data_IF_050286238493
#
_entry.id   IF_050286238493
#
_cell.length_a   1.000
_cell.length_b   1.000
_cell.length_c   1.000
_cell.angle_alpha   90.00
_cell.angle_beta   90.00
_cell.angle_gamma   90.00
#
_symmetry.space_group_name_H-M   'P 1'
#
loop_
_entity.id
_entity.type
_entity.pdbx_description
1 polymer ?
#
# COMPACT_ATOMS: atom_id res chain seq x y z
N UNK A 1 -18.56 -55.72 -3.04
CA UNK A 1 -17.38 -55.15 -3.22
C UNK A 1 -16.38 -55.44 -4.44
N UNK A 2 -16.10 -54.63 -5.09
CA UNK A 2 -15.23 -54.81 -6.55
C UNK A 2 -13.86 -53.60 -6.78
N UNK A 3 -12.82 -53.59 -6.67
CA UNK A 3 -11.83 -52.59 -6.51
C UNK A 3 -11.07 -52.65 -7.58
N UNK A 4 -11.38 -51.29 -7.56
CA UNK A 4 -10.10 -50.36 -8.72
C UNK A 4 -9.18 -49.50 -8.41
N UNK A 5 -7.96 -49.29 -9.64
CA UNK A 5 -7.30 -48.86 -9.29
C UNK A 5 -7.13 -47.32 -10.34
N UNK A 6 -7.38 -46.21 -9.45
CA UNK A 6 -7.01 -44.55 -10.02
C UNK A 6 -6.33 -44.24 -10.22
N UNK A 7 -5.91 -43.34 -11.92
CA UNK A 7 -4.88 -42.73 -12.26
C UNK A 7 -5.42 -41.04 -12.39
N UNK A 8 -4.93 -40.23 -11.23
CA UNK A 8 -5.53 -38.63 -11.46
C UNK A 8 -4.39 -37.84 -12.57
N UNK A 9 -5.10 -37.26 -13.27
CA UNK A 9 -3.85 -36.06 -14.09
C UNK A 9 -4.51 -34.81 -13.57
N UNK A 10 -3.45 -34.10 -12.54
CA UNK A 10 -3.37 -33.13 -12.52
C UNK A 10 -3.24 -31.80 -13.60
N UNK A 11 -3.92 -31.33 -13.84
CA UNK A 11 -3.75 -29.89 -14.98
C UNK A 11 -3.64 -28.71 -13.83
N UNK A 12 -2.20 -28.29 -14.16
CA UNK A 12 -1.72 -27.26 -13.42
C UNK A 12 -1.64 -26.13 -14.16
N UNK A 13 -2.55 -25.11 -13.98
CA UNK A 13 -2.90 -23.88 -14.58
C UNK A 13 -1.35 -22.76 -13.98
N UNK A 14 -0.86 -22.21 -14.92
CA UNK A 14 0.22 -20.96 -14.73
C UNK A 14 -0.51 -19.95 -14.32
N UNK A 15 0.06 -19.29 -13.45
CA UNK A 15 -0.90 -18.40 -12.41
C UNK A 15 0.56 -17.38 -12.32
N UNK A 16 0.42 -15.89 -12.94
CA UNK A 16 1.44 -14.86 -12.43
C UNK A 16 2.37 -14.79 -10.98
N UNK A 17 3.10 -14.54 -10.62
CA UNK A 17 4.02 -14.53 -9.74
C UNK A 17 3.25 -12.87 -9.00
N UNK A 18 2.49 -12.61 -7.91
CA UNK A 18 2.33 -11.88 -7.36
C UNK A 18 2.37 -12.43 -5.65
N UNK A 19 3.90 -11.82 -5.10
CA UNK A 19 3.61 -12.33 -3.55
C UNK A 19 2.28 -11.56 -2.62
N UNK A 20 1.76 -12.20 -2.43
CA UNK A 20 0.47 -12.15 -1.14
C UNK A 20 0.87 -12.83 -0.04
N UNK A 21 1.40 -13.19 1.16
CA UNK A 21 1.40 -13.63 2.18
C UNK A 21 0.40 -14.82 2.34
N UNK A 22 0.80 -16.60 2.13
CA UNK A 22 0.67 -17.29 1.37
C UNK A 22 -0.53 -17.64 2.80
N UNK A 23 -1.54 -17.24 2.80
CA UNK A 23 -2.79 -18.65 3.48
C UNK A 23 -2.52 -20.19 2.95
N UNK A 24 -2.14 -20.95 3.45
CA UNK A 24 -1.75 -22.66 2.79
C UNK A 24 -3.05 -23.24 2.85
N UNK A 25 -3.95 -23.45 1.86
CA UNK A 25 -4.97 -24.35 1.26
C UNK A 25 -4.39 -25.56 1.68
N UNK A 26 -5.04 -25.76 2.35
CA UNK A 26 -4.80 -27.79 3.18
C UNK A 26 -6.05 -28.46 2.75
N UNK A 27 -5.67 -29.47 2.31
CA UNK A 27 -7.05 -30.74 1.80
C UNK A 27 -7.14 -31.19 3.20
N UNK A 28 -8.26 -31.38 3.58
CA UNK A 28 -8.24 -32.30 5.25
C UNK A 28 -9.00 -33.44 4.80
N UNK A 29 -8.85 -34.78 5.14
CA UNK A 29 -8.95 -36.04 4.84
C UNK A 29 -9.09 -37.11 6.02
N UNK A 30 -10.01 -38.10 5.80
CA UNK A 30 -9.94 -39.49 6.61
C UNK A 30 -9.40 -40.34 6.21
N UNK A 31 -9.66 -40.06 4.88
CA UNK A 31 -8.94 -41.48 3.51
C UNK A 31 -7.60 -41.32 3.55
N UNK A 32 -7.30 -42.92 3.26
CA UNK A 32 -5.73 -42.97 2.45
C UNK A 32 -5.19 -42.63 1.36
N UNK A 33 -6.83 -42.80 0.36
CA UNK A 33 -6.76 -42.58 -1.18
C UNK A 33 -5.33 -41.43 -1.38
N UNK A 34 -4.39 -42.40 -2.60
CA UNK A 34 -3.25 -41.62 -3.27
C UNK A 34 -3.75 -42.16 -4.62
N UNK A 35 -3.08 -41.59 -5.63
CA UNK A 35 -2.75 -41.69 -7.50
C UNK A 35 -2.53 -43.34 -7.37
N UNK A 36 -3.29 -44.22 -8.06
CA UNK A 36 -3.18 -45.85 -8.18
C UNK A 36 -3.46 -46.39 -6.64
N UNK A 37 -3.83 -45.83 -6.18
CA UNK A 37 -4.37 -46.81 -5.08
C UNK A 37 -5.77 -47.21 -5.00
N UNK A 38 -6.07 -48.63 -4.54
CA UNK A 38 -7.21 -49.42 -4.63
C UNK A 38 -8.62 -48.88 -4.05
N UNK A 39 -9.59 -48.56 -4.89
CA UNK A 39 -10.89 -47.81 -4.06
C UNK A 39 -12.08 -48.92 -4.10
N UNK A 40 -13.18 -48.85 -3.53
CA UNK A 40 -14.05 -49.66 -3.10
C UNK A 40 -15.21 -48.48 -3.69
N UNK A 41 -15.99 -49.34 -4.79
CA UNK A 41 -17.11 -47.98 -5.07
C UNK A 41 -18.42 -48.71 -3.83
N UNK A 42 -19.04 -47.51 -3.52
CA UNK A 42 -19.97 -47.77 -2.30
C UNK A 42 -21.49 -47.96 -3.11
N UNK A 43 -22.38 -49.06 -3.34
CA UNK A 43 -23.42 -48.88 -4.10
C UNK A 43 -24.61 -49.35 -3.20
N UNK A 44 -25.73 -48.92 -3.38
CA UNK A 44 -26.94 -49.55 -3.11
C UNK A 44 -27.50 -48.41 -2.80
N UNK A 45 -26.89 -47.16 -2.56
CA UNK A 45 -27.71 -45.54 -2.16
C UNK A 45 -29.09 -45.47 -2.83
N UNK A 46 -29.63 -45.04 -2.56
CA UNK A 46 -31.42 -44.34 -2.86
C UNK A 46 -31.43 -42.89 -3.28
N UNK A 47 -31.86 -42.28 -3.80
CA UNK A 47 -32.59 -41.11 -3.35
C UNK A 47 -33.11 -40.29 -2.33
N UNK A 48 -32.17 -39.79 -1.59
CA UNK A 48 -31.92 -39.00 -0.68
C UNK A 48 -31.23 -39.36 0.62
N UNK A 49 -30.49 -40.75 0.50
CA UNK A 49 -29.96 -41.28 1.05
C UNK A 49 -28.36 -40.38 1.45
N UNK A 50 -27.71 -40.64 2.03
CA UNK A 50 -26.17 -39.68 2.07
C UNK A 50 -25.18 -40.22 3.04
N UNK A 51 -23.62 -39.64 1.91
CA UNK A 51 -22.75 -39.94 2.87
C UNK A 51 -22.22 -38.74 3.08
N UNK A 52 -21.28 -39.24 4.88
CA UNK A 52 -20.62 -38.32 5.19
C UNK A 52 -19.49 -38.91 5.65
N UNK A 53 -18.86 -37.50 5.68
CA UNK A 53 -17.41 -37.52 6.29
C UNK A 53 -17.27 -36.71 7.82
N UNK A 54 -16.64 -36.63 8.96
CA UNK A 54 -16.35 -36.33 9.79
C UNK A 54 -15.02 -35.81 9.69
N UNK A 55 -14.51 -34.68 9.40
CA UNK A 55 -12.89 -34.45 9.46
C UNK A 55 -12.72 -33.44 10.88
N UNK A 56 -11.82 -33.09 11.01
CA UNK A 56 -11.06 -32.06 11.98
C UNK A 56 -10.10 -30.59 11.48
N UNK A 57 -10.55 -29.60 11.70
CA UNK A 57 -9.63 -29.00 11.48
C UNK A 57 -8.35 -28.90 11.60
N UNK A 58 -7.34 -29.22 10.86
CA UNK A 58 -5.35 -28.79 11.08
C UNK A 58 -5.73 -27.19 11.84
N UNK A 59 -6.16 -26.07 11.32
CA UNK A 59 -5.58 -24.66 11.51
C UNK A 59 -6.79 -23.73 11.87
N UNK A 60 -6.48 -22.90 12.72
CA UNK A 60 -7.58 -21.65 12.09
C UNK A 60 -7.41 -21.25 10.91
N UNK A 61 -8.74 -20.75 10.37
CA UNK A 61 -9.07 -20.67 8.70
C UNK A 61 -10.54 -20.68 8.23
N UNK A 62 -10.82 -20.83 7.43
CA UNK A 62 -12.14 -20.67 5.89
C UNK A 62 -12.28 -22.07 5.63
N UNK A 63 -13.48 -23.13 5.43
CA UNK A 63 -13.18 -24.19 4.45
C UNK A 63 -13.49 -23.28 3.24
N UNK A 64 -12.86 -23.83 2.19
CA UNK A 64 -13.23 -22.90 0.65
C UNK A 64 -13.29 -23.83 -0.40
N UNK A 65 -13.07 -25.20 0.06
CA UNK A 65 -13.44 -26.23 -0.71
C UNK A 65 -14.10 -27.63 -0.46
N UNK A 66 -15.27 -28.30 -1.03
CA UNK A 66 -15.41 -29.63 -1.06
C UNK A 66 -15.06 -30.32 -2.27
N UNK A 67 -14.58 -31.72 -1.62
CA UNK A 67 -13.89 -33.00 -2.36
C UNK A 67 -15.01 -33.71 -2.31
N UNK A 68 -15.43 -34.80 -3.62
CA UNK A 68 -15.94 -35.89 -3.45
C UNK A 68 -15.44 -36.36 -4.72
N UNK A 69 -15.12 -37.94 -4.35
CA UNK A 69 -14.38 -39.21 -5.08
C UNK A 69 -15.80 -39.60 -5.91
N UNK A 70 -15.98 -39.56 -7.07
CA UNK A 70 -17.05 -40.45 -7.92
C UNK A 70 -16.52 -40.97 -9.09
N UNK A 71 -16.69 -42.76 -8.65
CA UNK A 71 -16.35 -43.18 -9.84
C UNK A 71 -17.02 -44.64 -10.02
N UNK A 72 -17.10 -45.52 -11.05
CA UNK A 72 -17.89 -46.65 -11.37
C UNK A 72 -16.88 -47.87 -11.28
N UNK A 73 -17.22 -48.99 -11.20
CA UNK A 73 -16.57 -50.50 -10.73
C UNK A 73 -16.20 -50.78 -11.95
N UNK A 74 -16.26 -50.12 -13.00
CA UNK A 74 -15.15 -51.02 -14.44
C UNK A 74 -15.14 -50.05 -15.28
N UNK A 75 -14.52 -48.66 -15.46
CA UNK A 75 -14.61 -47.68 -16.54
C UNK A 75 -15.57 -47.76 -17.79
N UNK A 76 -17.18 -48.49 -16.99
CA UNK A 76 -18.36 -48.19 -18.52
C UNK A 76 -18.69 -47.20 -18.70
N UNK A 77 -18.71 -46.32 -17.77
CA UNK A 77 -19.46 -44.80 -17.74
C UNK A 77 -18.38 -43.72 -17.88
N UNK A 78 -16.88 -44.01 -18.52
CA UNK A 78 -16.37 -42.55 -18.39
C UNK A 78 -16.78 -41.48 -18.73
N UNK A 79 -16.22 -40.64 -17.67
CA UNK A 79 -16.90 -39.25 -18.29
C UNK A 79 -18.47 -39.01 -18.33
N UNK A 80 -18.97 -39.91 -18.05
CA UNK A 80 -20.45 -40.08 -17.60
C UNK A 80 -20.81 -38.89 -16.58
N UNK A 81 -21.97 -37.90 -16.69
CA UNK A 81 -21.99 -37.05 -15.50
C UNK A 81 -23.34 -37.22 -15.02
N UNK A 82 -23.50 -36.77 -13.47
CA UNK A 82 -25.04 -37.12 -13.00
C UNK A 82 -25.29 -35.61 -12.00
N UNK A 83 -26.38 -35.05 -12.12
CA UNK A 83 -26.47 -34.28 -11.17
C UNK A 83 -27.52 -34.38 -9.64
N UNK A 84 -26.54 -34.44 -8.54
CA UNK A 84 -27.12 -34.97 -7.23
C UNK A 84 -27.90 -34.02 -6.19
N UNK A 85 -28.19 -34.67 -5.36
CA UNK A 85 -29.06 -33.58 -4.81
C UNK A 85 -28.55 -32.19 -4.02
N UNK A 86 -27.34 -32.37 -3.70
CA UNK A 86 -26.37 -31.57 -2.14
C UNK A 86 -25.26 -31.77 -1.69
N UNK A 87 -24.52 -31.34 -1.35
CA UNK A 87 -23.50 -31.24 -0.60
C UNK A 87 -23.85 -30.30 0.73
N UNK A 88 -23.72 -30.40 1.75
CA UNK A 88 -23.64 -30.03 3.44
C UNK A 88 -22.71 -29.74 3.87
N UNK A 89 -22.74 -28.79 4.40
CA UNK A 89 -20.93 -28.27 5.54
C UNK A 89 -22.20 -28.15 7.14
N UNK A 90 -22.19 -29.67 7.29
CA UNK A 90 -22.51 -29.32 9.41
C UNK A 90 -21.37 -28.27 10.22
N UNK A 91 -21.57 -27.77 11.60
CA UNK A 91 -20.79 -28.16 12.11
C UNK A 91 -20.56 -29.10 13.15
N UNK A 92 -19.94 -29.61 14.07
CA UNK A 92 -20.27 -30.78 14.84
C UNK A 92 -20.93 -30.97 15.51
N UNK A 93 -21.34 -32.70 15.53
CA UNK A 93 -22.99 -33.14 16.32
C UNK A 93 -22.43 -34.18 17.21
N UNK A 94 -23.39 -34.97 17.45
CA UNK A 94 -23.39 -35.99 18.53
C UNK A 94 -23.50 -37.09 17.21
N UNK A 95 -21.95 -37.46 17.28
CA UNK A 95 -21.81 -38.62 16.48
C UNK A 95 -22.49 -40.02 16.45
N UNK A 96 -23.57 -40.24 15.38
CA UNK A 96 -23.30 -40.32 13.85
C UNK A 96 -24.14 -39.22 13.56
N UNK A 97 -24.76 -38.23 14.38
CA UNK A 97 -26.02 -37.58 13.96
C UNK A 97 -24.95 -35.91 13.66
N UNK A 98 -24.83 -35.37 12.02
CA UNK A 98 -24.46 -34.11 12.21
C UNK A 98 -25.42 -33.17 13.24
N UNK A 99 -24.16 -31.92 13.00
CA UNK A 99 -24.68 -30.73 13.57
C UNK A 99 -25.62 -29.32 12.90
N UNK A 100 -25.54 -28.24 13.29
CA UNK A 100 -26.40 -27.27 12.41
C UNK A 100 -25.37 -26.76 11.08
N UNK A 101 -26.10 -26.80 10.19
CA UNK A 101 -25.91 -26.64 8.54
C UNK A 101 -25.29 -25.35 8.90
N UNK A 102 -24.10 -25.40 8.51
CA UNK A 102 -23.25 -24.16 8.01
C UNK A 102 -23.15 -23.88 6.62
N UNK A 103 -22.61 -24.54 5.48
CA UNK A 103 -23.21 -23.93 4.26
C UNK A 103 -23.97 -25.01 3.29
N UNK A 104 -24.27 -24.93 2.36
CA UNK A 104 -25.71 -25.66 1.43
C UNK A 104 -25.69 -25.22 0.00
N UNK A 105 -24.70 -26.39 -0.61
CA UNK A 105 -24.57 -26.65 -1.99
C UNK A 105 -25.64 -27.03 -2.70
N UNK A 106 -26.60 -26.73 -3.53
CA UNK A 106 -27.59 -27.88 -4.50
C UNK A 106 -26.72 -27.64 -5.36
N UNK A 107 -27.72 -29.21 -6.01
CA UNK A 107 -27.30 -29.78 -7.45
C UNK A 107 -26.23 -29.67 -8.07
N UNK A 108 -25.25 -30.66 -7.04
CA UNK A 108 -23.65 -30.47 -7.65
C UNK A 108 -23.68 -31.60 -9.13
N UNK A 109 -22.79 -31.34 -9.83
CA UNK A 109 -22.99 -32.03 -11.22
C UNK A 109 -21.58 -33.00 -10.62
N UNK A 110 -22.15 -34.16 -10.44
CA UNK A 110 -20.61 -35.61 -10.31
C UNK A 110 -20.21 -35.32 -12.25
N UNK A 111 -18.81 -35.93 -11.85
CA UNK A 111 -18.49 -36.10 -13.23
C UNK A 111 -18.06 -37.87 -12.96
N UNK A 112 -17.84 -38.83 -13.15
CA UNK A 112 -17.31 -40.20 -13.24
C UNK A 112 -15.78 -40.19 -13.36
N UNK A 113 -14.74 -40.90 -12.69
CA UNK A 113 -13.52 -40.74 -13.05
C UNK A 113 -12.46 -39.40 -12.30
N UNK A 114 -13.95 -38.89 -11.67
CA UNK A 114 -12.95 -37.35 -10.64
C UNK A 114 -12.90 -37.14 -9.44
N UNK A 115 -12.17 -36.64 -9.02
CA UNK A 115 -12.05 -35.87 -7.83
C UNK A 115 -12.87 -34.38 -7.53
N UNK A 116 -14.22 -34.80 -7.63
CA UNK A 116 -14.87 -33.11 -8.17
C UNK A 116 -14.61 -32.25 -6.96
N UNK A 117 -14.01 -31.54 -6.75
CA UNK A 117 -13.82 -30.26 -6.32
C UNK A 117 -14.95 -28.71 -6.50
N UNK A 118 -15.22 -28.76 -5.83
CA UNK A 118 -16.81 -27.19 -5.22
C UNK A 118 -16.19 -26.03 -4.51
N UNK A 119 -16.05 -25.18 -5.21
CA UNK A 119 -15.72 -23.87 -4.55
C UNK A 119 -16.59 -22.88 -4.04
N UNK A 120 -18.17 -22.94 -4.91
CA UNK A 120 -18.86 -22.43 -4.79
C UNK A 120 -20.51 -22.88 -4.31
N UNK A 121 -21.02 -22.29 -4.11
CA UNK A 121 -22.60 -22.82 -3.17
C UNK A 121 -23.64 -22.54 -4.49
N UNK A 122 -22.93 -21.93 -5.56
CA UNK A 122 -24.28 -21.76 -6.93
C UNK A 122 -22.92 -21.95 -8.41
N UNK A 123 -24.41 -22.60 -8.85
CA UNK A 123 -23.79 -22.75 -10.35
C UNK A 123 -23.04 -21.88 -11.46
N UNK A 124 -23.23 -20.67 -11.19
CA UNK A 124 -22.89 -19.36 -11.12
C UNK A 124 -21.24 -18.54 -11.04
N UNK A 125 -20.83 -20.00 -10.35
CA UNK A 125 -19.97 -18.97 -9.40
C UNK A 125 -19.61 -17.79 -8.77
N UNK A 126 -20.60 -17.24 -8.38
CA UNK A 126 -20.32 -15.91 -7.59
C UNK A 126 -20.46 -16.75 -6.23
N UNK A 127 -20.89 -17.26 -4.94
CA UNK A 127 -20.98 -17.31 -4.24
C UNK A 127 -19.97 -18.25 -3.71
N UNK A 128 -19.03 -18.25 -3.06
CA UNK A 128 -17.85 -18.70 -2.73
C UNK A 128 -18.27 -19.59 -1.51
N UNK A 129 -17.91 -20.93 -1.28
CA UNK A 129 -17.43 -21.30 -0.14
C UNK A 129 -16.91 -20.42 0.86
N UNK A 130 -17.27 -20.26 1.85
CA UNK A 130 -16.80 -19.40 3.33
C UNK A 130 -17.37 -19.80 4.32
N UNK A 131 -17.04 -21.02 5.15
CA UNK A 131 -17.14 -21.49 6.21
C UNK A 131 -16.04 -21.08 7.62
N UNK A 132 -16.30 -20.82 8.15
CA UNK A 132 -15.07 -20.23 9.21
C UNK A 132 -14.85 -21.37 10.43
N UNK A 133 -13.86 -21.81 10.91
CA UNK A 133 -13.16 -23.28 11.41
C UNK A 133 -12.00 -22.58 12.40
N UNK A 134 -11.86 -23.46 13.52
CA UNK A 134 -11.21 -23.21 14.34
C UNK A 134 -10.01 -24.40 14.46
N UNK A 135 -8.73 -24.65 14.64
CA UNK A 135 -7.99 -25.70 14.96
C UNK A 135 -8.54 -26.77 15.97
N UNK A 136 -8.71 -27.88 15.51
CA UNK A 136 -9.35 -29.11 16.61
C UNK A 136 -10.61 -29.13 16.43
N UNK A 137 -11.32 -28.00 15.99
CA UNK A 137 -13.01 -28.00 15.70
C UNK A 137 -13.98 -29.34 14.28
N UNK A 138 -14.66 -30.15 14.64
CA UNK A 138 -14.84 -31.07 13.98
C UNK A 138 -16.01 -30.67 12.83
N UNK A 139 -15.98 -30.91 11.94
CA UNK A 139 -17.15 -30.80 11.17
C UNK A 139 -17.89 -32.05 10.09
N UNK A 140 -18.58 -31.41 9.14
CA UNK A 140 -18.98 -32.79 8.55
C UNK A 140 -19.09 -32.46 7.33
N UNK A 141 -18.79 -32.91 5.92
CA UNK A 141 -19.55 -32.89 4.82
C UNK A 141 -20.25 -34.15 4.92
N UNK A 142 -21.69 -33.85 4.58
CA UNK A 142 -22.67 -34.57 3.85
C UNK A 142 -23.01 -34.72 2.47
N UNK A 143 -22.78 -35.42 1.43
CA UNK A 143 -23.12 -35.31 -0.03
C UNK A 143 -24.98 -36.78 -0.23
N UNK A 144 -25.58 -36.01 -0.44
CA UNK A 144 -26.96 -36.73 -0.67
C UNK A 144 -27.19 -36.81 -2.19
N UNK A 145 -27.53 -38.35 -2.48
CA UNK A 145 -27.93 -38.84 -3.77
C UNK A 145 -29.16 -38.26 -4.14
N UNK A 146 -29.31 -37.68 -5.67
CA UNK A 146 -30.67 -36.95 -6.00
C UNK A 146 -31.39 -38.23 -6.09
N UNK A 147 -31.27 -39.53 -7.15
CA UNK A 147 -31.80 -40.95 -7.23
C UNK A 147 -30.72 -42.33 -6.77
N UNK A 148 -31.01 -43.43 -7.05
CA UNK A 148 -30.26 -44.38 -6.86
C UNK A 148 -29.00 -44.61 -8.29
N UNK A 149 -27.99 -44.54 -7.59
CA UNK A 149 -26.84 -44.73 -8.97
C UNK A 149 -27.48 -46.46 -9.37
N UNK A 150 -26.83 -45.99 -10.88
CA UNK A 150 -27.06 -47.30 -11.52
C UNK A 150 -26.64 -48.15 -11.15
N UNK A 151 -26.66 -49.13 -11.21
CA UNK A 151 -26.01 -50.77 -11.45
C UNK A 151 -24.62 -50.44 -11.75
N UNK A 152 -23.52 -50.85 -11.35
CA UNK A 152 -22.19 -50.57 -11.89
C UNK A 152 -22.14 -49.36 -12.51
N UNK A 153 -22.77 -48.26 -11.95
CA UNK A 153 -22.65 -46.97 -12.67
C UNK A 153 -21.89 -46.41 -11.18
N UNK A 154 -21.24 -44.85 -11.48
CA UNK A 154 -20.51 -43.95 -10.73
C UNK A 154 -21.09 -43.70 -9.10
N UNK A 155 -20.44 -44.03 -7.99
CA UNK A 155 -21.01 -43.58 -6.85
C UNK A 155 -19.39 -42.96 -6.07
N UNK A 156 -20.07 -42.87 -4.77
CA UNK A 156 -18.83 -42.15 -3.44
C UNK A 156 -18.42 -43.27 -3.51
N UNK A 157 -16.92 -43.17 -3.27
CA UNK A 157 -15.68 -44.02 -3.24
C UNK A 157 -15.43 -43.96 -1.54
N UNK A 158 -14.76 -45.05 -0.96
CA UNK A 158 -14.13 -45.50 0.31
C UNK A 158 -12.74 -46.30 -0.08
N UNK A 159 -11.70 -46.06 0.89
CA UNK A 159 -10.96 -46.76 0.88
C UNK A 159 -10.69 -48.37 0.79
N UNK A 160 -9.14 -49.13 1.21
CA UNK A 160 -9.56 -50.15 1.68
C UNK A 160 -8.33 -50.81 2.70
N UNK A 161 -8.31 -49.75 3.37
CA UNK A 161 -7.60 -49.93 4.57
C UNK A 161 -8.06 -49.71 6.17
N UNK A 162 -8.79 -50.09 6.22
CA UNK A 162 -10.05 -49.97 7.42
C UNK A 162 -10.58 -48.66 7.89
N UNK A 163 -11.52 -48.46 8.38
CA UNK A 163 -12.31 -47.03 8.64
C UNK A 163 -11.86 -46.39 9.74
N UNK A 164 -11.62 -45.16 9.78
CA UNK A 164 -11.16 -44.30 10.70
C UNK A 164 -12.47 -44.31 11.62
N UNK A 165 -12.68 -44.49 12.87
CA UNK A 165 -13.26 -44.68 13.78
C UNK A 165 -14.51 -43.22 14.28
N UNK A 166 -15.73 -43.21 14.17
CA UNK A 166 -16.58 -42.21 13.87
C UNK A 166 -16.02 -41.27 13.31
N UNK A 167 -15.63 -41.67 12.47
CA UNK A 167 -15.12 -40.37 11.31
C UNK A 167 -16.26 -40.58 9.60
N UNK A 168 -16.81 -41.81 9.56
CA UNK A 168 -18.03 -41.67 8.47
C UNK A 168 -19.38 -42.21 8.72
N UNK A 169 -20.37 -41.63 8.14
CA UNK A 169 -21.62 -41.74 8.37
C UNK A 169 -22.30 -42.18 7.35
N UNK A 170 -23.52 -43.02 7.52
CA UNK A 170 -24.98 -42.74 6.26
C UNK A 170 -26.12 -42.32 7.06
N UNK A 171 -26.96 -41.39 6.52
CA UNK A 171 -28.13 -41.29 6.16
C UNK A 171 -29.20 -42.30 5.27
N UNK A 172 -29.65 -43.33 6.17
CA UNK A 172 -30.82 -44.06 5.38
C UNK A 172 -32.19 -43.83 5.18
N UNK A 173 -32.67 -43.97 4.43
CA UNK A 173 -34.01 -44.10 3.83
C UNK A 173 -34.72 -45.83 3.93
N UNK A 174 -34.48 -45.97 5.10
CA UNK A 174 -35.18 -47.66 5.25
C UNK A 174 -34.45 -48.73 4.87
N UNK A 175 -34.78 -50.15 4.79
CA UNK A 175 -34.13 -51.15 4.88
C UNK A 175 -33.35 -51.63 6.06
N UNK A 176 -32.25 -51.22 5.58
CA UNK A 176 -31.02 -51.91 7.19
C UNK A 176 -30.93 -51.26 8.23
N UNK A 177 -31.09 -49.82 7.99
CA UNK A 177 -31.09 -48.76 9.09
C UNK A 177 -32.14 -47.52 8.61
N UNK A 178 -32.45 -46.78 9.83
CA UNK A 178 -33.14 -45.39 9.30
C UNK A 178 -32.50 -44.69 10.06
N UNK A 179 -32.47 -43.14 9.62
CA UNK A 179 -31.89 -42.17 9.94
C UNK A 179 -30.52 -42.20 9.76
N UNK A 180 -29.74 -41.01 11.01
CA UNK A 180 -27.60 -40.83 11.12
C UNK A 180 -27.25 -43.04 11.00
N UNK A 181 -26.58 -43.10 10.66
CA UNK A 181 -26.04 -44.50 11.27
C UNK A 181 -24.35 -44.46 10.79
N UNK A 182 -23.60 -45.17 11.72
CA UNK A 182 -22.10 -45.18 11.35
C UNK A 182 -21.83 -45.72 10.80
N UNK A 183 -20.83 -45.89 9.56
CA UNK A 183 -20.57 -46.29 8.24
C UNK A 183 -19.57 -47.51 8.65
N UNK A 184 -18.65 -47.11 9.08
CA UNK A 184 -17.66 -47.81 9.88
C UNK A 184 -18.19 -49.51 10.49
N UNK A 185 -19.56 -49.30 11.50
CA UNK A 185 -19.99 -50.07 11.91
C UNK A 185 -21.58 -50.61 11.32
N UNK A 186 -21.60 -50.45 10.46
CA UNK A 186 -23.19 -50.92 9.58
C UNK A 186 -23.25 -51.87 8.81
N UNK A 187 -21.80 -52.52 8.67
CA UNK A 187 -21.46 -54.12 8.81
C UNK A 187 -20.81 -54.96 8.67
N UNK A 188 -20.86 -55.03 10.28
CA UNK A 188 -19.72 -55.18 10.73
C UNK A 188 -19.11 -57.13 10.56
N UNK A 189 -19.86 -58.05 10.08
CA UNK A 189 -19.72 -59.10 9.59
C UNK A 189 -19.05 -58.99 7.76
N UNK A 190 -19.09 -57.92 7.04
CA UNK A 190 -17.91 -58.06 5.65
C UNK A 190 -16.79 -56.66 5.81
N UNK A 191 -17.03 -56.10 6.72
CA UNK A 191 -15.63 -55.27 7.00
C UNK A 191 -15.43 -54.30 5.72
N UNK A 192 -16.82 -53.64 5.66
CA UNK A 192 -17.08 -52.75 4.45
C UNK A 192 -17.23 -51.30 4.81
N UNK A 193 -17.02 -51.01 5.95
CA UNK A 193 -17.03 -49.51 6.33
C UNK A 193 -15.78 -48.93 5.84
N UNK A 194 -15.36 -48.15 4.94
CA UNK A 194 -13.74 -47.83 5.22
C UNK A 194 -13.88 -46.39 5.09
N UNK A 195 -13.07 -45.38 4.87
CA UNK A 195 -12.93 -43.87 4.78
C UNK A 195 -13.64 -43.55 3.66
N UNK A 196 -14.49 -42.19 3.51
CA UNK A 196 -15.14 -42.19 2.50
C UNK A 196 -14.01 -41.02 1.92
N UNK A 197 -13.86 -40.88 0.31
CA UNK A 197 -13.36 -39.88 -0.05
C UNK A 197 -14.19 -38.69 -0.21
N UNK A 198 -14.74 -38.16 0.95
CA UNK A 198 -15.26 -36.99 0.82
C UNK A 198 -14.14 -35.59 1.74
N UNK A 199 -13.73 -34.78 1.27
CA UNK A 199 -12.46 -34.40 1.40
C UNK A 199 -12.97 -32.88 1.78
N UNK A 200 -12.50 -32.06 2.47
CA UNK A 200 -12.41 -30.29 2.74
C UNK A 200 -11.40 -29.96 2.00
N UNK A 201 -11.35 -28.43 1.50
CA UNK A 201 -9.79 -27.80 1.21
C UNK A 201 -10.16 -26.44 2.20
N UNK A 202 -9.31 -26.42 3.51
CA UNK A 202 -9.32 -24.92 4.64
C UNK A 202 -7.74 -24.03 4.25
N UNK A 203 -8.35 -22.81 3.74
CA UNK A 203 -7.81 -22.46 3.63
C UNK A 203 -6.92 -21.26 4.90
N UNK A 204 -5.84 -21.83 5.69
CA UNK A 204 -5.54 -21.82 7.32
C UNK A 204 -5.46 -20.00 7.17
N UNK A 205 -5.09 -20.17 7.67
CA UNK A 205 -5.13 -18.33 8.53
C UNK A 205 -3.19 -18.11 8.76
N UNK A 206 -2.65 -16.99 7.85
CA UNK A 206 -1.49 -17.35 7.89
C UNK A 206 -0.76 -16.78 9.63
N UNK A 207 -0.54 -17.48 9.89
CA UNK A 207 0.40 -17.63 11.63
C UNK A 207 0.73 -15.71 11.66
N UNK A 208 0.52 -15.34 12.92
CA UNK A 208 1.14 -14.24 13.22
C UNK A 208 2.31 -14.13 14.46
N UNK A 209 3.04 -13.53 14.45
CA UNK A 209 4.35 -13.38 15.45
C UNK A 209 4.57 -12.03 15.56
N UNK A 210 5.38 -12.01 16.35
CA UNK A 210 6.46 -10.60 16.56
C UNK A 210 7.27 -10.39 15.89
N UNK A 211 7.40 -9.27 15.19
CA UNK A 211 8.16 -8.61 14.17
C UNK A 211 8.83 -7.56 15.00
N UNK A 212 10.39 -7.51 14.93
CA UNK A 212 11.30 -6.68 15.03
C UNK A 212 11.29 -5.95 14.22
N UNK A 213 10.70 -4.57 13.93
CA UNK A 213 11.31 -3.62 13.23
C UNK A 213 12.73 -2.51 13.29
N UNK A 214 13.28 -2.68 12.33
CA UNK A 214 14.75 -1.44 12.38
C UNK A 214 14.44 0.08 13.31
N UNK A 215 13.11 0.07 13.32
CA UNK A 215 13.32 1.21 14.17
C UNK A 215 13.17 0.76 16.29
N UNK A 216 13.11 -0.20 16.23
CA UNK A 216 12.86 -1.04 17.34
C UNK A 216 11.46 -1.21 17.97
N UNK A 217 10.27 -1.20 17.13
CA UNK A 217 9.10 -0.87 17.83
C UNK A 217 8.84 -2.22 17.13
N UNK A 218 7.68 -3.66 18.04
CA UNK A 218 7.59 -4.50 17.77
C UNK A 218 6.13 -4.68 17.32
N UNK A 219 6.18 -4.86 16.09
CA UNK A 219 4.55 -5.27 15.22
C UNK A 219 4.34 -7.24 15.06
N UNK A 220 2.71 -7.12 15.44
CA UNK A 220 2.35 -8.29 15.01
C UNK A 220 2.17 -8.57 13.99
N UNK A 221 2.64 -9.71 13.16
CA UNK A 221 2.59 -9.72 11.73
C UNK A 221 3.00 -11.39 10.86
N UNK A 222 2.61 -12.01 9.82
CA UNK A 222 2.98 -12.88 9.20
C UNK A 222 4.46 -12.44 8.87
N UNK A 223 5.06 -13.97 8.91
CA UNK A 223 6.61 -13.83 8.51
C UNK A 223 6.92 -13.21 7.07
N UNK A 224 6.35 -13.18 6.34
CA UNK A 224 6.62 -12.17 4.89
C UNK A 224 6.34 -11.01 5.18
N UNK A 225 5.37 -10.62 6.13
CA UNK A 225 5.14 -8.90 6.23
C UNK A 225 5.91 -8.58 7.16
N UNK A 226 6.76 -9.20 7.71
CA UNK A 226 7.99 -9.00 8.45
C UNK A 226 9.09 -8.63 8.23
N UNK A 227 9.33 -9.50 7.15
CA UNK A 227 10.80 -9.68 6.13
C UNK A 227 10.42 -8.21 4.77
N UNK A 228 9.09 -8.22 4.53
CA UNK A 228 8.65 -6.91 3.57
C UNK A 228 9.24 -5.41 4.11
N UNK A 229 8.80 -5.80 5.82
CA UNK A 229 9.33 -4.18 6.54
C UNK A 229 10.93 -4.08 6.82
N UNK A 230 11.28 -5.17 6.72
CA UNK A 230 13.10 -5.33 6.90
C UNK A 230 12.70 -5.85 8.37
N UNK A 231 12.10 -6.10 8.90
CA UNK A 231 11.89 -6.56 10.23
C UNK A 231 13.01 -8.43 10.69
N UNK A 232 13.37 -8.58 11.56
CA UNK A 232 13.04 -9.61 12.43
C UNK A 232 12.35 -10.64 13.04
N UNK A 233 11.82 -11.61 12.42
CA UNK A 233 10.37 -12.35 12.56
C UNK A 233 11.00 -13.19 13.74
N UNK A 234 10.14 -13.08 14.90
CA UNK A 234 10.45 -13.92 16.14
C UNK A 234 9.97 -15.52 16.15
N UNK A 235 9.07 -15.50 15.30
CA UNK A 235 8.46 -16.93 15.16
C UNK A 235 7.03 -17.15 15.83
N UNK A 236 6.75 -17.78 15.09
CA UNK A 236 4.92 -18.54 14.94
C UNK A 236 4.45 -18.00 15.95
N UNK A 237 3.12 -17.18 16.43
CA UNK A 237 2.87 -17.10 17.74
C UNK A 237 3.57 -16.71 18.64
N UNK A 238 4.80 -15.95 18.29
CA UNK A 238 5.15 -15.06 19.67
C UNK A 238 4.39 -13.93 19.79
N UNK A 239 4.51 -13.18 21.09
CA UNK A 239 3.65 -11.83 21.92
C UNK A 239 5.35 -10.86 21.84
N UNK A 240 4.95 -9.73 20.98
CA UNK A 240 5.59 -8.50 21.20
C UNK A 240 5.41 -7.93 22.58
N UNK A 241 4.04 -8.56 23.47
CA UNK A 241 4.73 -8.15 24.71
C UNK A 241 5.74 -9.06 25.49
N UNK A 242 6.36 -9.90 24.94
CA UNK A 242 7.26 -10.48 25.44
C UNK A 242 8.51 -10.92 24.96
N UNK A 243 8.68 -9.87 23.71
CA UNK A 243 9.68 -9.42 22.71
C UNK A 243 10.26 -8.27 23.11
N UNK A 244 11.82 -8.23 23.66
CA UNK A 244 12.24 -6.78 23.22
C UNK A 244 13.05 -7.14 22.55
N UNK A 245 12.66 -5.81 21.55
CA UNK A 245 13.57 -5.52 20.33
C UNK A 245 14.79 -4.43 20.24
N UNK A 246 15.43 -4.80 19.36
CA UNK A 246 16.71 -4.29 19.72
C UNK A 246 16.68 -2.38 19.16
N UNK A 247 16.97 -1.71 20.41
CA UNK A 247 16.70 -0.53 20.11
C UNK A 247 17.91 -0.06 19.15
N UNK A 248 17.14 0.69 18.29
CA UNK A 248 18.71 1.56 17.17
C UNK A 248 19.57 2.23 17.83
N UNK A 249 20.89 2.07 17.64
CA UNK A 249 22.27 2.60 17.49
C UNK A 249 22.02 3.80 16.99
N UNK A 250 22.28 5.37 17.52
CA UNK A 250 22.97 6.50 16.84
C UNK A 250 23.71 6.96 17.66
N UNK A 251 25.02 8.19 16.51
CA UNK A 251 25.91 8.44 17.36
C UNK A 251 25.39 9.69 18.39
N UNK A 252 25.77 9.69 19.53
CA UNK A 252 25.85 10.30 20.36
C UNK A 252 27.19 11.46 20.52
N UNK A 253 26.80 12.78 20.69
CA UNK A 253 27.97 13.76 20.88
C UNK A 253 28.01 14.68 21.63
N UNK A 254 29.34 14.66 22.13
CA UNK A 254 29.46 15.67 23.58
C UNK A 254 30.18 16.62 23.32
N UNK A 255 29.93 17.77 24.01
CA UNK A 255 30.27 19.12 23.81
C UNK A 255 32.08 19.36 23.88
N UNK A 256 32.73 17.73 24.58
CA UNK A 256 34.13 18.17 25.03
C UNK A 256 35.08 17.26 23.06
N UNK A 257 34.04 16.78 22.52
CA UNK A 257 34.42 16.51 21.07
C UNK A 257 34.29 15.18 20.68
N UNK A 258 34.01 14.38 21.79
CA UNK A 258 33.77 13.11 22.06
C UNK A 258 32.38 12.55 21.18
N UNK A 259 32.68 11.16 20.64
CA UNK A 259 31.64 11.17 19.85
C UNK A 259 31.44 9.15 20.33
N UNK A 260 30.19 8.89 20.55
CA UNK A 260 29.98 7.32 21.04
C UNK A 260 28.54 6.81 20.52
N UNK A 261 28.88 5.55 19.73
CA UNK A 261 27.41 4.94 19.16
C UNK A 261 26.35 4.79 20.61
N UNK A 262 25.30 5.32 20.60
CA UNK A 262 24.60 5.00 21.69
C UNK A 262 23.07 4.94 21.48
N UNK A 263 21.94 4.05 22.12
CA UNK A 263 20.71 4.09 21.97
C UNK A 263 19.93 5.55 22.63
N UNK A 264 18.72 6.24 21.98
CA UNK A 264 18.70 7.44 22.26
C UNK A 264 18.75 7.65 23.57
N UNK A 265 18.31 6.85 24.57
CA UNK A 265 17.75 6.50 25.90
C UNK A 265 19.36 6.40 26.71
N UNK A 266 20.18 5.91 25.97
CA UNK A 266 21.44 5.95 26.59
C UNK A 266 22.37 7.04 26.16
N UNK A 267 22.24 7.63 25.21
CA UNK A 267 23.10 9.01 24.73
C UNK A 267 22.53 10.33 25.65
N UNK A 268 21.23 10.29 25.88
CA UNK A 268 20.28 11.21 26.70
C UNK A 268 21.18 11.02 28.53
N UNK A 269 21.30 10.07 28.64
CA UNK A 269 21.39 9.53 29.74
C UNK A 269 23.01 9.79 30.55
N UNK A 270 23.98 9.37 29.27
CA UNK A 270 25.09 10.30 29.25
C UNK A 270 25.65 11.64 28.94
N UNK A 271 24.50 12.34 28.89
CA UNK A 271 24.54 13.90 28.59
C UNK A 271 25.01 14.62 27.56
N UNK A 272 24.76 13.39 26.48
CA UNK A 272 25.14 14.02 25.10
C UNK A 272 23.77 14.47 24.02
N UNK A 273 24.55 14.98 23.00
CA UNK A 273 23.42 15.25 21.80
C UNK A 273 23.37 13.85 21.16
N UNK A 274 22.14 13.59 20.75
CA UNK A 274 21.71 12.41 19.94
C UNK A 274 21.53 12.54 18.46
N UNK A 275 22.24 12.34 17.57
CA UNK A 275 22.28 12.86 16.19
C UNK A 275 21.06 12.07 15.04
N UNK A 276 20.33 11.28 15.84
CA UNK A 276 19.11 10.26 15.21
C UNK A 276 19.82 8.97 14.30
N UNK A 277 18.51 8.11 14.24
CA UNK A 277 19.06 6.68 14.39
C UNK A 277 19.81 6.32 12.75
N UNK A 278 20.76 5.42 13.05
CA UNK A 278 21.62 5.41 11.95
C UNK A 278 22.73 6.50 11.75
N UNK A 279 22.80 7.43 12.36
CA UNK A 279 24.00 8.49 12.39
C UNK A 279 25.38 7.34 13.20
N UNK A 280 26.18 7.50 13.02
CA UNK A 280 27.44 6.64 13.23
C UNK A 280 28.96 7.47 13.31
N UNK A 281 29.52 6.88 14.60
CA UNK A 281 30.33 8.27 15.01
C UNK A 281 31.98 7.61 14.58
N UNK A 282 31.65 6.40 13.28
CA UNK A 282 32.61 5.76 12.75
C UNK A 282 32.79 6.15 11.06
N UNK A 283 31.61 6.79 11.04
CA UNK A 283 31.81 7.42 9.37
C UNK A 283 33.04 8.57 9.37
N UNK A 284 33.49 8.30 8.69
CA UNK A 284 34.58 9.44 8.72
C UNK A 284 34.13 11.04 8.02
N UNK A 285 33.23 11.37 7.59
CA UNK A 285 32.22 12.08 7.21
C UNK A 285 31.48 12.47 8.46
N UNK A 286 31.39 12.28 9.20
CA UNK A 286 30.46 12.51 10.45
C UNK A 286 30.81 13.28 11.39
N UNK A 287 30.69 14.37 11.49
CA UNK A 287 31.36 15.70 12.87
C UNK A 287 30.38 15.88 13.44
N UNK A 288 30.47 15.80 14.81
CA UNK A 288 29.66 16.19 16.14
C UNK A 288 29.18 17.34 16.35
N UNK A 289 30.51 18.45 15.99
CA UNK A 289 30.63 19.65 16.36
C UNK A 289 30.83 20.51 15.19
N UNK A 290 30.14 20.23 14.03
CA UNK A 290 31.02 21.48 12.79
C UNK A 290 30.78 22.68 13.20
N UNK A 291 32.19 22.85 12.43
CA UNK A 291 32.79 24.35 13.04
C UNK A 291 33.04 24.36 11.50
N UNK A 292 32.96 26.13 11.11
CA UNK A 292 33.27 26.20 9.73
C UNK A 292 32.83 27.82 9.08
N UNK A 293 33.20 28.23 7.59
CA UNK A 293 32.84 29.38 7.61
C UNK A 293 31.52 30.27 7.33
N UNK A 294 31.14 31.26 7.78
CA UNK A 294 29.79 31.66 7.32
C UNK A 294 29.82 32.52 6.54
N UNK A 295 28.96 32.72 5.24
CA UNK A 295 29.06 33.74 4.24
C UNK A 295 27.79 34.47 4.66
N UNK A 296 28.37 35.73 4.93
CA UNK A 296 26.98 36.95 5.03
C UNK A 296 26.35 37.36 3.90
N UNK A 297 24.97 37.62 4.22
CA UNK A 297 24.17 38.51 2.72
C UNK A 297 25.07 39.38 2.15
N UNK A 298 25.92 40.17 3.17
CA UNK A 298 26.57 41.33 2.18
C UNK A 298 28.00 40.91 1.46
N UNK A 299 28.17 39.71 1.71
CA UNK A 299 29.05 39.06 0.79
C UNK A 299 30.68 38.63 1.99
N UNK A 300 30.37 39.83 3.30
CA UNK A 300 31.72 39.56 4.31
C UNK A 300 31.23 37.77 5.06
N UNK A 301 32.29 37.34 5.30
CA UNK A 301 32.97 35.94 5.54
C UNK A 301 33.06 36.19 7.32
N UNK A 302 32.34 35.04 8.25
CA UNK A 302 32.78 34.94 9.58
C UNK A 302 33.26 33.61 9.49
N UNK A 303 34.73 33.43 10.36
CA UNK A 303 35.41 32.23 10.89
C UNK A 303 34.75 31.89 11.70
N UNK A 304 34.89 30.03 12.02
CA UNK A 304 34.68 29.44 13.35
C UNK A 304 33.13 29.60 13.98
N UNK A 305 32.37 29.48 12.76
CA UNK A 305 30.82 29.58 13.14
C UNK A 305 30.47 27.89 13.12
N UNK A 306 29.50 27.41 14.03
CA UNK A 306 28.68 26.51 14.02
C UNK A 306 27.35 26.82 12.79
N UNK A 307 26.77 25.43 12.88
CA UNK A 307 25.76 25.51 11.44
C UNK A 307 24.39 26.59 11.88
N UNK A 308 24.01 26.68 13.10
CA UNK A 308 22.83 27.12 13.69
C UNK A 308 23.40 28.57 13.89
N UNK A 309 24.44 28.75 14.60
CA UNK A 309 24.86 30.02 14.64
C UNK A 309 25.43 31.21 13.61
N UNK A 310 26.00 30.13 12.24
CA UNK A 310 25.38 30.88 11.20
C UNK A 310 24.36 31.68 10.42
N UNK A 311 22.87 30.34 10.79
CA UNK A 311 22.24 30.49 10.38
C UNK A 311 21.12 31.60 11.05
N UNK A 312 21.43 31.83 12.21
CA UNK A 312 21.14 32.88 13.25
C UNK A 312 21.49 33.80 13.47
N UNK A 313 22.95 34.30 12.90
CA UNK A 313 23.12 35.74 11.87
C UNK A 313 22.86 36.08 10.62
N UNK A 314 21.91 35.01 9.91
CA UNK A 314 21.27 35.60 8.40
C UNK A 314 22.23 35.04 7.62
N UNK A 315 23.29 34.45 7.93
CA UNK A 315 23.95 33.88 6.67
C UNK A 315 24.52 31.83 6.58
N UNK A 316 24.86 31.87 5.40
CA UNK A 316 25.12 30.74 4.93
C UNK A 316 26.68 29.51 5.70
N UNK A 317 25.90 28.80 5.79
CA UNK A 317 27.08 27.85 6.16
C UNK A 317 27.71 26.87 5.34
N UNK A 318 29.56 26.98 5.29
CA UNK A 318 30.02 26.50 3.89
C UNK A 318 30.49 25.20 4.21
N UNK A 319 30.35 24.71 5.04
CA UNK A 319 30.86 23.45 5.64
C UNK A 319 31.87 23.01 6.77
N UNK A 320 31.93 21.82 7.72
CA UNK A 320 33.13 21.93 8.88
C UNK A 320 34.54 22.19 8.03
N UNK A 321 34.92 22.53 8.57
CA UNK A 321 36.43 22.80 8.23
C UNK A 321 36.75 23.68 7.04
N UNK A 322 35.69 24.07 6.50
CA UNK A 322 35.90 25.68 6.16
C UNK A 322 36.45 27.00 6.63
N UNK A 323 37.11 27.50 5.84
CA UNK A 323 37.49 28.47 6.12
C UNK A 323 37.29 29.98 5.30
N UNK A 324 37.35 31.19 5.77
CA UNK A 324 37.04 32.25 4.73
C UNK A 324 37.79 32.96 3.68
N UNK A 325 38.83 31.75 4.15
CA UNK A 325 40.05 32.08 3.20
C UNK A 325 39.77 31.43 1.57
N UNK A 326 39.25 30.45 1.67
CA UNK A 326 38.78 29.46 0.71
C UNK A 326 37.11 29.21 0.99
N UNK A 327 36.41 30.12 1.19
CA UNK A 327 35.12 30.04 0.97
C UNK A 327 34.69 31.26 -0.51
N UNK A 328 34.13 30.82 -0.78
CA UNK A 328 33.69 31.73 -2.38
C UNK A 328 32.49 32.46 -1.56
N UNK A 329 32.15 33.53 -0.85
CA UNK A 329 31.00 34.05 -0.35
C UNK A 329 30.79 35.25 -1.77
N UNK A 330 29.62 35.09 -2.57
CA UNK A 330 30.00 35.86 -3.59
C UNK A 330 29.25 37.21 -2.72
N UNK A 331 30.10 38.19 -3.85
CA UNK A 331 29.49 39.74 -3.12
C UNK A 331 27.83 39.76 -3.97
N UNK A 332 27.17 41.12 -3.17
CA UNK A 332 25.76 41.01 -3.56
C UNK A 332 25.59 41.45 -5.19
N UNK A 333 24.86 41.27 -6.22
CA UNK A 333 25.09 42.02 -7.20
C UNK A 333 23.37 42.40 -7.55
N UNK A 334 22.98 43.35 -8.47
CA UNK A 334 21.82 44.11 -8.83
C UNK A 334 22.49 45.13 -10.45
N UNK A 335 21.45 45.73 -10.96
CA UNK A 335 21.74 46.27 -12.00
C UNK A 335 22.47 46.92 -12.17
N UNK A 336 23.08 46.58 -13.33
CA UNK A 336 23.91 48.35 -13.63
C UNK A 336 23.50 48.83 -14.45
N UNK A 337 23.17 49.66 -15.10
CA UNK A 337 22.51 50.57 -16.00
C UNK A 337 23.49 51.74 -17.02
N UNK A 338 23.83 51.65 -17.83
CA UNK A 338 24.68 52.39 -19.15
C UNK A 338 23.74 53.27 -19.59
N UNK A 339 24.86 54.68 -20.12
CA UNK A 339 23.67 55.54 -21.21
C UNK A 339 23.81 55.22 -22.46
N UNK A 340 24.01 53.85 -22.48
CA UNK A 340 23.98 53.35 -24.00
C UNK A 340 22.43 52.58 -24.07
N UNK A 341 21.69 52.79 -23.50
CA UNK A 341 20.56 51.50 -22.59
C UNK A 341 20.81 50.22 -22.66
N UNK A 342 22.19 49.97 -22.42
CA UNK A 342 22.12 48.33 -21.91
C UNK A 342 22.47 48.40 -20.13
N UNK A 343 21.97 47.43 -19.74
CA UNK A 343 22.09 46.89 -18.61
C UNK A 343 22.60 45.08 -18.15
N UNK A 344 23.28 45.37 -17.06
CA UNK A 344 24.14 44.29 -16.54
C UNK A 344 23.97 43.96 -15.11
N UNK A 345 23.99 43.01 -14.63
CA UNK A 345 24.00 42.29 -13.54
C UNK A 345 25.30 42.46 -13.07
N UNK A 346 25.73 43.22 -11.93
CA UNK A 346 27.36 43.59 -11.94
C UNK A 346 27.56 43.39 -10.05
N UNK A 347 28.36 43.83 -9.30
CA UNK A 347 28.39 44.06 -8.08
C UNK A 347 28.64 45.78 -8.48
N UNK A 348 28.60 45.96 -7.06
CA UNK A 348 28.41 47.46 -7.38
C UNK A 348 29.52 48.32 -7.84
N UNK A 349 30.85 47.55 -7.35
CA UNK A 349 32.39 47.99 -7.52
C UNK A 349 32.66 47.70 -9.16
N UNK A 350 32.40 46.54 -9.67
CA UNK A 350 32.55 46.51 -11.23
C UNK A 350 31.32 47.60 -11.67
N UNK A 351 30.15 47.72 -11.49
CA UNK A 351 29.33 48.88 -12.26
C UNK A 351 29.95 50.12 -11.98
N UNK A 352 30.89 50.58 -10.73
CA UNK A 352 31.21 51.97 -10.86
C UNK A 352 32.44 51.86 -11.46
N UNK A 353 33.30 50.65 -12.08
CA UNK A 353 34.24 50.81 -12.98
C UNK A 353 33.98 50.62 -14.57
N UNK A 354 32.85 49.95 -14.47
CA UNK A 354 32.09 49.58 -15.82
C UNK A 354 31.73 51.76 -16.40
N UNK A 355 31.69 52.24 -15.95
CA UNK A 355 30.66 53.58 -15.42
C UNK A 355 29.39 53.71 -15.94
N UNK A 356 28.70 52.40 -15.58
CA UNK A 356 27.35 52.28 -15.23
C UNK A 356 26.90 53.33 -13.85
N UNK A 357 25.47 53.37 -13.64
CA UNK A 357 24.59 53.63 -12.86
C UNK A 357 24.09 52.31 -11.73
N UNK A 358 24.52 52.32 -10.38
CA UNK A 358 24.36 51.33 -9.48
C UNK A 358 22.73 51.09 -8.93
N UNK A 359 21.63 50.02 -9.17
CA UNK A 359 20.67 50.60 -8.75
C UNK A 359 19.65 49.82 -7.48
N UNK A 360 21.09 48.86 -7.33
CA UNK A 360 21.10 48.67 -5.68
C UNK A 360 20.80 46.80 -5.45
N UNK A 361 20.92 46.50 -4.61
CA UNK A 361 21.21 44.66 -4.08
C UNK A 361 20.03 44.27 -4.29
N UNK A 362 19.39 43.51 -5.32
CA UNK A 362 18.91 42.05 -5.64
C UNK A 362 18.25 43.08 -6.59
N UNK A 363 17.97 43.99 -7.52
CA UNK A 363 18.08 44.78 -8.46
C UNK A 363 18.06 43.68 -9.68
N UNK A 364 17.54 43.73 -10.75
CA UNK A 364 17.85 42.80 -12.20
C UNK A 364 17.67 43.82 -13.09
N UNK A 365 18.15 43.21 -14.69
CA UNK A 365 18.03 43.91 -16.03
C UNK A 365 16.87 43.33 -16.52
N UNK A 366 15.61 42.80 -16.04
CA UNK A 366 14.26 41.96 -16.15
C UNK A 366 13.71 43.37 -16.95
N UNK A 367 13.44 43.53 -18.31
CA UNK A 367 12.85 44.00 -19.24
C UNK A 367 11.39 43.68 -19.30
N UNK A 368 10.19 44.21 -17.90
CA UNK A 368 8.85 43.31 -18.35
C UNK A 368 8.12 44.10 -18.79
N UNK A 369 8.13 45.40 -20.03
CA UNK A 369 7.11 45.68 -20.36
C UNK A 369 7.60 45.66 -22.24
N UNK A 370 8.60 45.30 -22.48
CA UNK A 370 9.52 44.70 -23.71
C UNK A 370 9.87 46.11 -24.71
N UNK A 371 10.12 47.10 -23.89
CA UNK A 371 10.72 48.52 -24.76
C UNK A 371 12.11 48.31 -25.11
N UNK A 372 12.53 47.46 -24.80
CA UNK A 372 14.55 47.30 -25.44
C UNK A 372 15.58 47.86 -24.10
N UNK A 373 14.90 48.63 -22.85
CA UNK A 373 15.13 48.81 -21.85
C UNK A 373 14.97 48.00 -20.53
N UNK A 374 15.94 47.66 -19.79
CA UNK A 374 15.23 47.20 -18.32
C UNK A 374 15.11 48.09 -17.38
N UNK A 375 13.69 47.35 -16.73
CA UNK A 375 12.69 48.10 -15.91
C UNK A 375 13.46 49.48 -14.98
N UNK A 376 14.38 48.55 -14.53
CA UNK A 376 15.03 49.15 -13.54
C UNK A 376 16.26 50.43 -13.63
N UNK A 377 16.65 49.92 -15.26
CA UNK A 377 17.10 51.66 -16.31
C UNK A 377 16.30 52.40 -16.60
N UNK A 378 14.93 52.16 -16.75
CA UNK A 378 13.91 53.46 -17.22
C UNK A 378 14.03 54.53 -16.11
N UNK A 379 13.95 55.75 -16.85
CA UNK A 379 13.50 57.08 -16.07
C UNK A 379 12.02 56.43 -15.82
N UNK A 380 11.49 57.12 -14.79
CA UNK A 380 9.85 56.43 -14.82
C UNK A 380 9.10 57.32 -15.43
N UNK A 381 8.17 55.99 -16.00
CA UNK A 381 7.31 56.79 -17.30
C UNK A 381 6.32 58.28 -16.77
N UNK A 382 6.37 58.88 -17.65
CA UNK A 382 4.95 59.39 -17.38
C UNK A 382 3.94 59.13 -17.50
N UNK A 383 2.91 59.17 -15.94
CA UNK A 383 1.82 58.42 -16.27
C UNK A 383 0.71 59.28 -16.77
N UNK A 384 -0.06 58.80 -17.69
CA UNK A 384 -0.95 59.24 -18.45
C UNK A 384 -2.17 59.39 -17.25
N UNK A 385 -2.66 60.94 -17.19
CA UNK A 385 -3.49 61.63 -15.88
C UNK A 385 -2.85 61.77 -15.07
N UNK A 386 -1.02 61.73 -14.45
CA UNK A 386 -0.55 62.57 -13.96
C UNK A 386 -0.45 64.90 -14.60
N UNK A 387 -1.62 65.34 -14.19
CA UNK A 387 -1.17 66.51 -15.04
C UNK A 387 -0.24 67.31 -14.17
N UNK A 388 -0.25 67.76 -12.58
CA UNK A 388 0.68 68.14 -12.21
C UNK A 388 2.28 67.62 -12.00
N UNK A 389 2.58 66.35 -12.11
CA UNK A 389 3.50 65.58 -12.05
C UNK A 389 4.32 65.56 -10.95
N UNK A 390 3.30 65.02 -9.53
CA UNK A 390 3.70 65.04 -8.46
C UNK A 390 3.72 63.48 -8.14
N UNK A 391 3.36 62.52 -9.49
CA UNK A 391 3.80 61.00 -9.39
C UNK A 391 2.27 59.93 -8.70
N UNK A 392 1.08 61.25 -8.62
CA UNK A 392 -0.32 60.48 -8.43
C UNK A 392 -1.22 60.73 -9.19
N UNK A 393 -2.14 60.23 -9.65
CA UNK A 393 -3.12 60.50 -10.60
C UNK A 393 -4.49 60.64 -9.67
N UNK A 394 -4.55 61.52 -9.27
CA UNK A 394 -5.39 61.87 -8.02
C UNK A 394 -6.81 63.04 -8.31
N UNK A 395 -6.64 63.50 -7.28
CA UNK A 395 -8.34 64.68 -7.47
C UNK A 395 -7.79 66.50 -8.03
N UNK A 396 -6.72 66.41 -8.03
CA UNK A 396 -5.70 67.43 -8.31
C UNK A 396 -6.08 67.56 -9.57
N UNK A 397 -5.27 65.75 -10.57
CA UNK A 397 -5.64 65.97 -11.69
C UNK A 397 -6.54 65.89 -12.82
N UNK A 398 -7.33 65.25 -11.70
CA UNK A 398 -8.73 65.27 -12.49
C UNK A 398 -9.42 67.00 -12.39
N UNK A 399 -9.00 67.31 -11.49
CA UNK A 399 -9.50 68.98 -11.31
C UNK A 399 -8.85 69.75 -12.46
N UNK A 400 -7.45 69.81 -12.74
CA UNK A 400 -6.69 70.08 -13.64
C UNK A 400 -7.73 69.82 -15.21
N UNK A 401 -7.62 68.76 -15.59
CA UNK A 401 -8.28 68.34 -16.58
C UNK A 401 -9.87 68.97 -17.03
N UNK A 402 -10.59 68.91 -15.68
CA UNK A 402 -12.22 69.51 -15.90
C UNK A 402 -12.03 71.13 -16.31
N UNK A 403 -10.84 71.59 -15.41
CA UNK A 403 -10.86 72.95 -15.46
C UNK A 403 -10.19 73.56 -17.22
N UNK A 404 -10.28 72.78 -18.14
CA UNK A 404 -9.80 72.79 -19.49
C UNK A 404 -10.71 71.73 -20.49
N UNK A 405 -12.04 71.34 -19.70
CA UNK A 405 -12.76 70.83 -20.48
C UNK A 405 -13.25 71.38 -22.03
N UNK A 406 -13.49 70.78 -23.23
CA UNK A 406 -13.98 71.42 -24.07
C UNK A 406 -12.64 72.28 -24.99
N UNK A 407 -11.81 72.08 -24.13
CA UNK A 407 -10.41 73.02 -24.77
C UNK A 407 -10.07 72.46 -26.32
N UNK A 408 -9.74 73.28 -26.94
CA UNK A 408 -9.59 72.54 -28.52
C UNK A 408 -7.97 73.10 -29.35
N UNK A 409 -6.85 73.63 -28.00
CA UNK A 409 -5.70 73.88 -28.62
C UNK A 409 -4.95 73.88 -27.28
N UNK A 410 -3.98 73.38 -27.08
CA UNK A 410 -2.96 73.70 -26.00
C UNK A 410 -3.06 73.36 -24.71
N UNK A 411 -4.41 72.51 -24.93
CA UNK A 411 -4.87 71.65 -23.69
C UNK A 411 -3.59 71.17 -22.54
N UNK A 412 -4.22 71.52 -21.72
CA UNK A 412 -3.57 70.74 -20.24
C UNK A 412 -3.86 69.69 -20.07
N UNK A 413 -5.57 69.05 -20.08
CA UNK A 413 -6.03 68.00 -19.81
C UNK A 413 -5.75 66.93 -21.34
N UNK A 414 -5.00 67.29 -22.72
CA UNK A 414 -5.10 66.78 -23.83
C UNK A 414 -3.90 65.36 -23.02
N UNK A 415 -5.06 64.78 -22.47
CA UNK A 415 -3.90 63.11 -21.80
C UNK A 415 -3.53 61.75 -22.95
N UNK A 416 -4.52 62.09 -24.33
CA UNK A 416 -4.06 61.09 -25.59
C UNK A 416 -3.20 61.80 -26.77
N UNK A 417 -3.34 63.14 -26.76
CA UNK A 417 -2.39 63.91 -27.70
C UNK A 417 -3.40 63.89 -28.40
N UNK A 418 -4.27 64.55 -28.66
CA UNK A 418 -5.17 64.64 -30.19
C UNK A 418 -5.62 65.87 -30.05
N UNK A 419 -5.08 67.12 -29.69
CA UNK A 419 -4.66 68.55 -29.69
C UNK A 419 -6.30 69.05 -28.76
N UNK A 420 -6.92 68.32 -28.40
CA UNK A 420 -8.36 68.80 -27.44
C UNK A 420 -8.44 68.44 -25.98
N UNK A 421 -9.48 68.69 -25.72
CA UNK A 421 -9.50 67.84 -24.17
C UNK A 421 -11.41 67.48 -24.14
N UNK A 422 -11.85 66.11 -24.19
CA UNK A 422 -12.74 65.89 -24.10
C UNK A 422 -13.31 64.68 -22.76
N UNK A 423 -13.63 63.57 -23.59
CA UNK A 423 -14.51 62.51 -22.55
C UNK A 423 -13.46 61.34 -22.71
N UNK A 424 -12.41 61.00 -24.13
CA UNK A 424 -11.20 60.65 -24.18
C UNK A 424 -10.23 60.58 -23.11
N UNK A 425 -9.93 61.90 -22.85
CA UNK A 425 -8.55 61.95 -21.63
C UNK A 425 -9.58 61.82 -20.74
N UNK A 426 -10.44 62.45 -20.12
CA UNK A 426 -11.22 61.80 -18.78
C UNK A 426 -11.23 60.46 -18.97
N UNK A 427 -11.55 59.85 -19.15
CA UNK A 427 -11.72 57.96 -19.74
C UNK A 427 -10.36 57.39 -19.37
N UNK A 428 -9.21 58.07 -19.32
CA UNK A 428 -7.62 57.85 -19.91
C UNK A 428 -7.45 58.11 -18.00
N UNK A 429 -7.54 59.48 -17.79
CA UNK A 429 -7.18 59.60 -16.33
C UNK A 429 -7.95 59.02 -15.37
N UNK A 430 -9.22 59.03 -15.28
CA UNK A 430 -10.00 57.87 -14.68
C UNK A 430 -10.13 56.42 -14.73
N UNK A 431 -9.14 56.23 -15.45
CA UNK A 431 -9.03 54.43 -15.70
C UNK A 431 -7.66 53.91 -15.26
N UNK A 432 -6.61 55.41 -14.79
CA UNK A 432 -5.51 55.41 -14.26
C UNK A 432 -5.39 56.17 -12.84
N UNK A 433 -6.78 56.49 -12.19
CA UNK A 433 -6.88 57.35 -11.19
C UNK A 433 -6.78 56.35 -9.76
N UNK A 434 -6.29 56.85 -8.53
CA UNK A 434 -6.10 56.21 -7.37
C UNK A 434 -4.32 55.87 -8.20
N UNK A 435 -3.51 55.72 -9.12
CA UNK A 435 -2.50 55.16 -9.03
C UNK A 435 -0.93 56.06 -8.95
N UNK A 436 -0.18 55.33 -8.20
CA UNK A 436 1.49 55.79 -7.85
C UNK A 436 2.15 55.68 -8.50
N UNK A 437 2.56 56.33 -9.51
CA UNK A 437 4.02 56.15 -10.63
C UNK A 437 5.36 55.93 -9.87
N UNK A 438 6.07 54.45 -10.72
CA UNK A 438 7.35 54.46 -10.26
C UNK A 438 7.97 55.82 -10.18
#
# INVERSE_FOLDING_TARGET
MRTRHGSWSALLAAICLISHATAAEVVVKNDSITDNTQVVVEAGFIGGERAAAWLTAPCDGTIVAVQVGWFDDNESTSGATSLESSITIHGDGAYPTPGAVLAFLEAPLMTEGFLNEFRFLDENQTIPIAVPITQGERFVIAFEFAQQPPSNGPSVVADNDDCHAQSNAIFCLGGACSGWTDWCNFFPQFRIGDDFMIRAVIDCAALQGACCLPDGSCQQMTAADCATAGGTYQGDLSDCAGVTCPQPSGACCFDTGGCLNFTQADCITAGGAWKGPGSDCNDPNFTCNPIGACCMPDGSCMDNMTPEDCTAAGGAFQGDGTDCGTANCPLPSGACCFSTGGCLVLTSDNCSVAGGTWMGIGTDCADGNGNGTADACEAPAPCPGDLNGDRTVDLTDLALLLSDFDCTSGCSGDVDGDDDTDLTDLAILLANFDATCP
#
